data_IF_596355021173
#
_entry.id   IF_596355021173
#
_cell.length_a   1.000
_cell.length_b   1.000
_cell.length_c   1.000
_cell.angle_alpha   90.00
_cell.angle_beta   90.00
_cell.angle_gamma   90.00
#
_symmetry.space_group_name_H-M   'P 1'
#
loop_
_entity.id
_entity.type
_entity.pdbx_description
1 polymer ?
#
# COMPACT_ATOMS: atom_id res chain seq x y z
N UNK A 1 -10.86 24.12 4.03
CA UNK A 1 -9.86 23.05 3.88
C UNK A 1 -10.57 22.00 5.06
N UNK A 2 -11.01 21.25 4.72
CA UNK A 2 -11.81 19.99 5.48
C UNK A 2 -10.56 19.42 6.57
N UNK A 3 -11.37 19.28 8.40
CA UNK A 3 -10.29 18.51 9.05
C UNK A 3 -9.73 17.13 8.40
N UNK A 4 -10.17 16.63 7.63
CA UNK A 4 -10.15 15.03 7.05
C UNK A 4 -8.78 15.74 5.52
N UNK A 5 -9.15 16.41 4.81
CA UNK A 5 -8.21 16.87 4.27
C UNK A 5 -6.59 17.25 4.77
N UNK A 6 -6.82 17.92 6.15
CA UNK A 6 -5.92 17.87 6.37
C UNK A 6 -4.67 16.95 6.91
N UNK A 7 -5.69 15.87 7.77
CA UNK A 7 -5.32 14.72 8.52
C UNK A 7 -4.63 13.62 7.06
N UNK A 8 -5.18 13.76 5.91
CA UNK A 8 -4.37 12.95 5.03
C UNK A 8 -3.51 13.70 4.34
N UNK A 9 -3.65 14.86 4.31
CA UNK A 9 -1.98 15.18 3.60
C UNK A 9 -0.69 15.29 4.64
N UNK A 10 -1.47 15.43 5.76
CA UNK A 10 -0.35 15.16 7.15
C UNK A 10 0.32 13.88 6.52
N UNK A 11 -0.47 12.75 6.44
CA UNK A 11 -0.14 11.32 6.66
C UNK A 11 1.07 11.05 5.02
N UNK A 12 0.39 11.39 4.09
CA UNK A 12 1.10 11.36 2.88
C UNK A 12 2.42 12.09 3.06
N UNK A 13 2.50 13.25 3.76
CA UNK A 13 4.32 13.82 4.40
C UNK A 13 4.69 12.71 5.10
N UNK A 14 4.02 12.24 6.36
CA UNK A 14 4.76 11.29 7.39
C UNK A 14 5.62 9.96 6.70
N UNK A 15 4.87 9.41 5.65
CA UNK A 15 5.08 8.27 4.55
C UNK A 15 6.39 8.93 3.44
N UNK A 16 5.88 9.85 3.05
CA UNK A 16 7.23 10.88 1.93
C UNK A 16 8.33 10.87 3.08
N UNK A 17 8.58 11.08 4.02
CA UNK A 17 9.50 11.26 5.21
C UNK A 17 9.83 9.85 5.58
N UNK A 18 9.25 9.27 5.76
CA UNK A 18 9.76 8.14 6.64
C UNK A 18 10.28 7.02 5.66
N UNK A 19 10.00 7.26 4.29
CA UNK A 19 10.85 6.68 2.49
C UNK A 19 12.41 7.55 2.97
N UNK A 20 12.63 9.00 3.11
CA UNK A 20 13.73 9.73 2.80
C UNK A 20 13.26 10.84 2.03
N UNK A 21 12.41 10.95 1.24
CA UNK A 21 11.88 11.89 0.11
C UNK A 21 11.46 13.22 0.56
N UNK A 22 12.24 13.59 0.10
CA UNK A 22 11.52 15.26 0.70
C UNK A 22 11.64 15.97 -0.96
N UNK A 23 10.63 16.04 -1.06
CA UNK A 23 9.97 17.22 -2.54
C UNK A 23 8.96 18.33 -2.00
N UNK A 24 9.01 19.45 -2.79
CA UNK A 24 8.40 20.51 -3.23
C UNK A 24 7.10 20.05 -2.55
N UNK A 25 6.30 20.76 -2.17
CA UNK A 25 4.87 20.52 -1.45
C UNK A 25 3.73 20.57 -3.09
N UNK A 26 4.43 21.21 -4.40
CA UNK A 26 3.77 20.47 -5.68
C UNK A 26 3.56 19.71 -5.86
N UNK A 27 4.94 18.71 -5.34
CA UNK A 27 5.47 16.99 -5.97
C UNK A 27 5.06 16.34 -4.96
N UNK A 28 4.97 16.29 -4.05
CA UNK A 28 4.66 15.82 -2.61
C UNK A 28 3.13 14.72 -2.77
N UNK A 29 2.50 15.87 -2.87
CA UNK A 29 0.88 15.11 -3.02
C UNK A 29 0.57 14.16 -4.37
N UNK A 30 1.50 14.48 -5.09
CA UNK A 30 1.60 13.26 -6.56
C UNK A 30 2.23 12.42 -6.26
N UNK A 31 3.14 12.48 -5.56
CA UNK A 31 4.22 11.67 -5.39
C UNK A 31 3.99 10.18 -4.20
N UNK A 32 3.34 11.20 -3.21
CA UNK A 32 2.41 10.27 -2.52
C UNK A 32 0.90 9.22 -2.53
N UNK A 33 0.51 9.53 -3.30
CA UNK A 33 -0.53 9.23 -4.13
C UNK A 33 -0.24 8.15 -4.65
N UNK A 34 0.97 8.34 -5.92
CA UNK A 34 1.70 7.18 -6.80
C UNK A 34 2.09 6.23 -5.49
N UNK A 35 2.74 6.22 -4.91
CA UNK A 35 3.76 5.62 -3.86
C UNK A 35 2.14 4.62 -3.01
N UNK A 36 1.49 5.07 -2.99
CA UNK A 36 0.00 4.52 -2.24
C UNK A 36 -0.50 3.67 -2.91
N UNK A 37 -0.81 3.74 -4.31
CA UNK A 37 -1.44 3.17 -5.40
C UNK A 37 0.12 2.34 -5.80
N UNK A 38 0.94 2.16 -5.17
CA UNK A 38 1.79 1.22 -5.54
C UNK A 38 1.85 0.05 -4.67
N UNK A 39 2.15 0.77 -3.46
CA UNK A 39 1.79 -0.37 -2.57
C UNK A 39 0.30 -0.99 -2.48
N UNK A 40 -0.46 -0.21 -3.56
CA UNK A 40 -1.90 -1.66 -3.41
C UNK A 40 -1.47 -2.20 -4.41
N UNK A 41 -1.11 -1.80 -5.75
CA UNK A 41 -0.50 -3.34 -6.21
C UNK A 41 -0.05 -4.06 -5.73
N UNK A 42 1.17 -4.23 -4.58
CA UNK A 42 1.87 -5.06 -4.38
C UNK A 42 0.76 -5.73 -3.08
N UNK A 43 0.17 -4.88 -2.41
CA UNK A 43 -0.77 -6.18 -1.73
C UNK A 43 -1.51 -7.26 -2.21
N UNK A 44 -1.94 -6.37 -3.99
CA UNK A 44 -2.85 -7.08 -4.48
C UNK A 44 -2.19 -8.55 -5.27
N UNK A 45 -0.64 -8.10 -5.54
CA UNK A 45 -0.18 -9.09 -6.15
C UNK A 45 0.49 -10.43 -5.35
N UNK A 46 0.53 -9.64 -3.96
CA UNK A 46 0.55 -10.86 -3.10
C UNK A 46 -0.53 -11.64 -2.50
N UNK A 47 -1.66 -11.07 -2.55
CA UNK A 47 -2.99 -11.44 -2.39
C UNK A 47 -3.24 -12.62 -3.43
N UNK A 48 -3.02 -12.39 -4.96
CA UNK A 48 -3.38 -13.23 -5.97
C UNK A 48 -2.28 -14.55 -6.23
N UNK A 49 -1.17 -13.81 -5.74
CA UNK A 49 0.14 -15.39 -5.53
C UNK A 49 -0.03 -16.30 -4.11
N UNK A 50 -1.31 -16.26 -3.03
CA UNK A 50 -0.77 -16.53 -2.39
C UNK A 50 -2.74 -17.07 -1.70
N UNK A 51 -3.80 -17.07 -2.82
CA UNK A 51 -4.88 -17.65 -2.61
C UNK A 51 -5.39 -18.68 -3.56
N UNK A 52 -6.38 -19.00 -3.50
CA UNK A 52 -6.93 -20.17 -4.36
C UNK A 52 -7.47 -19.27 -5.68
N UNK A 53 -7.28 -20.35 -6.43
CA UNK A 53 -8.42 -19.67 -7.97
C UNK A 53 -9.67 -19.25 -7.68
N UNK A 54 -10.15 -19.58 -6.83
CA UNK A 54 -11.48 -19.19 -6.28
C UNK A 54 -11.73 -17.84 -5.64
N UNK A 55 -10.53 -17.75 -4.37
CA UNK A 55 -10.39 -16.58 -3.86
C UNK A 55 -9.86 -15.28 -4.67
N UNK A 56 -8.86 -15.71 -5.43
CA UNK A 56 -8.28 -14.73 -6.59
C UNK A 56 -9.39 -14.20 -7.08
N UNK A 57 -10.02 -14.96 -7.88
CA UNK A 57 -11.77 -14.24 -8.68
C UNK A 57 -12.39 -13.48 -8.07
N UNK A 58 -12.83 -13.79 -6.96
CA UNK A 58 -13.41 -12.58 -6.41
C UNK A 58 -12.61 -11.49 -5.26
N UNK A 59 -11.41 -11.12 -5.36
CA UNK A 59 -10.62 -10.04 -5.48
C UNK A 59 -10.62 -9.27 -6.69
N UNK A 60 -10.62 -10.05 -7.86
CA UNK A 60 -10.48 -9.00 -9.08
C UNK A 60 -11.54 -7.87 -9.29
N UNK A 61 -12.91 -8.56 -8.38
CA UNK A 61 -14.24 -7.50 -8.47
C UNK A 61 -14.04 -6.44 -7.35
N UNK A 62 -13.33 -6.36 -6.48
CA UNK A 62 -13.14 -5.50 -5.56
C UNK A 62 -11.63 -4.50 -5.37
N UNK A 63 -11.19 -4.20 -6.54
CA UNK A 63 -10.40 -3.76 -6.61
C UNK A 63 -10.25 -1.73 -6.43
N UNK A 64 -11.18 -1.74 -5.84
CA UNK A 64 -11.41 -0.56 -5.24
C UNK A 64 -10.44 -0.47 -3.45
N UNK A 65 -9.69 0.38 -3.68
CA UNK A 65 -8.92 1.05 -1.87
C UNK A 65 -9.75 1.04 -1.14
N UNK A 66 -10.95 1.64 -1.15
CA UNK A 66 -11.97 1.54 0.10
C UNK A 66 -12.41 -0.41 0.39
N UNK A 67 -12.26 -1.13 -0.23
CA UNK A 67 -12.70 -2.32 -0.29
C UNK A 67 -11.46 -3.45 -0.09
N UNK A 68 -10.01 -3.06 -0.21
CA UNK A 68 -8.73 -4.05 0.18
C UNK A 68 -8.60 -4.08 1.03
N UNK A 69 -8.46 -3.17 1.67
CA UNK A 69 -8.45 -3.50 3.54
C UNK A 69 -9.49 -4.80 3.80
N UNK A 70 -10.67 -4.56 3.97
CA UNK A 70 -11.66 -5.95 4.09
C UNK A 70 -11.51 -6.88 3.44
N UNK A 71 -10.98 -7.09 2.11
CA UNK A 71 -10.71 -7.93 1.41
C UNK A 71 -9.19 -8.65 2.14
N UNK A 72 -7.97 -7.71 2.70
CA UNK A 72 -7.07 -8.80 3.56
C UNK A 72 -7.17 -9.27 4.63
N UNK A 73 -8.16 -8.49 5.22
CA UNK A 73 -8.73 -9.29 6.44
C UNK A 73 -9.24 -10.31 6.96
N UNK A 74 -10.44 -10.26 5.80
CA UNK A 74 -11.19 -11.46 5.78
C UNK A 74 -10.04 -12.64 4.87
N UNK A 75 -9.48 -12.40 4.06
CA UNK A 75 -8.79 -13.34 3.23
C UNK A 75 -7.20 -13.76 4.38
N UNK A 76 -6.97 -13.11 5.39
CA UNK A 76 -5.72 -13.35 5.87
C UNK A 76 -6.43 -14.33 6.91
N UNK A 77 -7.57 -14.24 7.41
CA UNK A 77 -8.70 -14.97 8.37
C UNK A 77 -8.35 -16.82 7.77
N UNK A 78 -8.71 -16.75 6.68
CA UNK A 78 -8.47 -17.97 5.87
C UNK A 78 -7.17 -18.76 5.50
N UNK A 79 -6.21 -17.89 5.46
CA UNK A 79 -4.92 -17.88 4.89
C UNK A 79 -3.45 -17.58 5.98
N UNK A 80 -3.39 -18.91 6.27
CA UNK A 80 -2.24 -18.73 7.36
C UNK A 80 -1.11 -18.07 6.88
N UNK A 81 -0.35 -17.25 7.44
CA UNK A 81 1.07 -16.34 7.27
C UNK A 81 0.92 -15.44 5.88
N UNK A 82 -0.69 -15.19 5.66
CA UNK A 82 -0.69 -13.90 4.24
C UNK A 82 -0.56 -13.15 4.92
N UNK A 83 -0.73 -12.54 6.01
CA UNK A 83 -0.30 -10.97 6.56
C UNK A 83 1.28 -10.82 6.72
N UNK A 84 1.82 -12.02 7.19
CA UNK A 84 3.29 -12.18 7.34
C UNK A 84 3.71 -12.18 5.71
N UNK A 85 3.29 -12.48 4.62
CA UNK A 85 3.64 -11.77 3.51
C UNK A 85 3.55 -10.50 2.65
N UNK A 86 2.76 -10.48 3.19
CA UNK A 86 2.00 -8.40 2.45
C UNK A 86 2.78 -7.49 3.50
N UNK A 87 3.16 -7.88 5.17
CA UNK A 87 4.19 -7.32 5.67
C UNK A 87 5.68 -7.28 4.79
N UNK A 88 5.89 -8.54 4.71
CA UNK A 88 7.69 -8.72 3.90
C UNK A 88 7.58 -8.05 2.95
N UNK A 89 6.23 -8.24 2.09
CA UNK A 89 6.37 -7.63 0.75
C UNK A 89 6.52 -6.02 0.64
N UNK A 90 6.11 -5.82 1.60
CA UNK A 90 6.14 -3.85 1.52
C UNK A 90 7.23 -3.40 2.07
N UNK A 91 7.62 -4.10 3.48
CA UNK A 91 8.58 -3.81 3.71
C UNK A 91 9.86 -3.98 2.69
N UNK A 92 9.93 -4.96 2.22
CA UNK A 92 11.61 -4.59 0.97
C UNK A 92 11.00 -3.70 0.31
N UNK A 93 9.41 -3.60 -0.10
CA UNK A 93 9.32 -2.45 -1.59
C UNK A 93 10.21 -0.80 -0.65
N UNK A 94 9.42 -0.59 0.69
CA UNK A 94 10.34 0.18 1.41
C UNK A 94 11.31 0.60 1.44
N UNK A 95 12.38 -0.50 1.29
CA UNK A 95 13.88 -0.53 1.83
C UNK A 95 14.33 -0.34 0.45
N UNK A 96 13.78 -1.12 -0.80
CA UNK A 96 14.14 -0.43 -2.27
C UNK A 96 14.05 1.04 -2.43
N UNK A 97 12.60 1.82 -1.78
CA UNK A 97 12.51 2.98 -2.41
C UNK A 97 13.03 3.68 -1.40
N UNK A 98 13.81 3.56 -0.56
CA UNK A 98 14.64 4.15 0.60
C UNK A 98 15.97 4.40 0.16
N UNK A 99 16.52 3.24 -0.22
CA UNK A 99 17.88 2.54 -1.08
C UNK A 99 18.07 3.84 -2.28
N UNK A 100 17.26 4.12 -3.23
CA UNK A 100 16.99 4.88 -3.87
C UNK A 100 17.18 6.73 -3.92
N UNK A 101 16.14 6.77 -2.78
CA UNK A 101 16.52 8.10 -2.26
C UNK A 101 17.20 8.66 -0.94
N UNK A 102 18.37 7.27 -0.26
CA UNK A 102 18.79 7.72 0.13
C UNK A 102 20.49 8.40 -0.37
N UNK A 103 20.59 8.55 -1.67
CA UNK A 103 21.61 9.57 -2.57
C UNK A 103 21.30 10.67 -3.02
#
# INVERSE_FOLDING_TARGET
>A
MDKSELILKKEKRELLASLGINLPESEAEEVADKLLEHFDKIIIETLLLNLSLEDAEGLSESTNSDKLEAAVEELAAKTPGLLEKIETALSNEFEVIKAAYAK
#
